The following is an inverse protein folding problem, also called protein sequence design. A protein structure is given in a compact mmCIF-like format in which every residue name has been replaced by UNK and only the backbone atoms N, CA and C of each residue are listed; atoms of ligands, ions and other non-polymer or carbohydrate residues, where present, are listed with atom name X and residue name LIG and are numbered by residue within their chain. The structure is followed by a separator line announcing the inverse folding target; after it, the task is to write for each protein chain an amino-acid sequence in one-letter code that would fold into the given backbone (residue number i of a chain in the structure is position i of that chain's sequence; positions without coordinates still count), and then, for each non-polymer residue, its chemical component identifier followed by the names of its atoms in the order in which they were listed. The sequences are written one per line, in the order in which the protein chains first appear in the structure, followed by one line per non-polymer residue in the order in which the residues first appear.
data_IF_211198316761
#
_entry.id   IF_211198316761
#
_cell.length_a   1.000
_cell.length_b   1.000
_cell.length_c   1.000
_cell.angle_alpha   90.00
_cell.angle_beta   90.00
_cell.angle_gamma   90.00
#
_symmetry.space_group_name_H-M   'P 1'
#
loop_
_entity.id
_entity.type
_entity.pdbx_description
1 polymer ?
#
# COMPACT_ATOMS: atom_id res chain seq x y z
N UNK A 1 -2.51 17.06 -24.10
CA UNK A 1 -2.15 16.41 -22.49
C UNK A 1 -1.15 15.25 -22.74
N UNK A 2 0.20 16.10 -22.54
CA UNK A 2 1.25 14.79 -23.03
C UNK A 2 1.18 13.18 -22.04
N UNK A 3 1.17 12.24 -22.41
CA UNK A 3 1.38 10.92 -21.83
C UNK A 3 2.25 10.81 -20.61
N UNK A 4 2.69 11.57 -20.61
CA UNK A 4 4.32 11.73 -19.27
C UNK A 4 2.98 12.22 -18.08
N UNK A 5 1.90 12.92 -18.37
CA UNK A 5 1.59 13.66 -16.98
C UNK A 5 0.18 12.39 -16.17
N UNK A 6 0.07 11.62 -16.78
CA UNK A 6 -0.78 10.67 -16.69
C UNK A 6 0.05 9.61 -15.81
N UNK A 7 1.49 9.31 -16.65
CA UNK A 7 2.00 8.27 -15.46
C UNK A 7 2.67 9.21 -13.82
N UNK A 8 2.89 10.09 -14.58
CA UNK A 8 2.98 11.51 -13.14
C UNK A 8 2.10 11.16 -12.16
N UNK A 9 0.49 11.19 -12.51
CA UNK A 9 -0.68 11.48 -11.90
C UNK A 9 -0.83 9.27 -10.59
N UNK A 10 -0.17 8.92 -11.19
CA UNK A 10 -0.21 7.31 -11.18
C UNK A 10 0.55 6.80 -10.08
N UNK A 11 1.79 7.59 -10.37
CA UNK A 11 3.41 7.31 -9.55
C UNK A 11 2.73 8.35 -8.51
N UNK A 12 1.99 9.12 -7.86
CA UNK A 12 1.74 9.85 -6.76
C UNK A 12 0.09 9.49 -6.46
N UNK A 13 -0.52 8.60 -7.17
CA UNK A 13 -1.06 7.52 -6.86
C UNK A 13 -0.50 6.60 -5.50
N UNK A 14 0.40 5.79 -5.99
CA UNK A 14 1.41 5.15 -5.52
C UNK A 14 1.90 5.39 -4.36
N UNK A 15 2.43 6.47 -4.20
CA UNK A 15 3.14 7.47 -2.99
C UNK A 15 2.18 7.39 -1.55
N UNK A 16 0.54 8.02 -2.33
CA UNK A 16 -0.03 8.38 -1.54
C UNK A 16 -0.94 7.23 -0.75
N UNK A 17 -0.62 5.97 -1.62
CA UNK A 17 -0.73 4.62 -1.08
C UNK A 17 0.08 4.28 -0.15
N UNK A 18 1.23 3.77 -0.60
CA UNK A 18 2.59 4.23 0.80
C UNK A 18 2.40 4.65 1.35
N UNK A 19 1.81 6.36 1.84
CA UNK A 19 2.23 6.90 3.17
C UNK A 19 0.88 6.26 3.44
N UNK A 20 -0.16 6.47 3.26
CA UNK A 20 -1.62 5.53 4.35
C UNK A 20 -0.92 4.15 4.68
N UNK A 21 -0.33 3.08 4.25
CA UNK A 21 -0.04 2.10 4.45
C UNK A 21 1.68 2.27 5.80
N UNK A 22 2.13 3.62 5.65
CA UNK A 22 3.01 3.71 6.68
C UNK A 22 2.45 4.53 7.71
N UNK A 23 0.78 5.31 7.60
CA UNK A 23 0.53 5.75 9.07
C UNK A 23 -0.04 3.92 9.43
N UNK A 24 -1.11 3.65 8.34
CA UNK A 24 -1.61 2.34 9.56
C UNK A 24 -0.92 1.03 9.73
N UNK A 25 0.37 1.32 9.62
CA UNK A 25 1.61 0.74 10.49
C UNK A 25 2.18 1.26 11.84
N UNK A 26 2.22 2.66 11.68
CA UNK A 26 2.44 3.60 13.21
C UNK A 26 0.92 3.14 14.05
N UNK A 27 0.06 3.40 13.57
CA UNK A 27 -1.53 3.29 14.07
C UNK A 27 -1.27 2.09 15.41
N UNK A 28 -1.19 1.06 14.64
CA UNK A 28 -0.53 -0.39 15.22
C UNK A 28 0.14 -0.14 16.53
N UNK A 29 1.07 -0.19 16.27
CA UNK A 29 2.49 0.43 17.73
C UNK A 29 1.50 0.92 18.35
N UNK A 30 1.12 2.20 18.40
CA UNK A 30 0.15 2.94 19.15
C UNK A 30 -0.70 2.49 20.16
N UNK A 31 -1.72 1.49 19.30
CA UNK A 31 -2.60 0.23 20.11
C UNK A 31 -1.28 -0.65 20.79
N UNK A 32 -0.65 -1.31 20.41
CA UNK A 32 0.15 -2.18 21.68
C UNK A 32 0.56 -1.07 22.38
N UNK A 33 0.99 0.17 22.40
CA UNK A 33 1.83 0.51 23.73
C UNK A 33 -0.12 1.03 24.24
N UNK A 34 -0.77 1.30 24.24
CA UNK A 34 -1.81 1.13 25.20
C UNK A 34 -2.02 -0.05 25.38
N UNK A 35 -1.98 -1.32 24.52
CA UNK A 35 -2.37 -2.42 25.80
C UNK A 35 -1.10 -2.60 26.70
N UNK A 36 0.27 -2.32 26.30
CA UNK A 36 1.27 -2.62 27.45
C UNK A 36 1.01 -1.57 28.73
N UNK A 37 0.11 -0.53 28.11
CA UNK A 37 0.04 0.56 29.79
C UNK A 37 -1.18 -0.08 30.71
N UNK A 38 -2.23 -0.86 29.56
CA UNK A 38 -3.21 -1.35 30.73
C UNK A 38 -2.50 -2.28 31.34
N UNK A 39 -1.96 -3.43 30.30
CA UNK A 39 -1.01 -4.27 31.13
C UNK A 39 -0.59 -4.01 32.27
N UNK A 40 0.29 -2.79 32.66
CA UNK A 40 1.29 -2.33 33.43
C UNK A 40 0.14 -2.36 34.54
N UNK A 41 -1.12 -1.66 34.62
CA UNK A 41 -1.77 -1.14 35.74
C UNK A 41 -2.62 -2.37 35.74
N UNK A 42 -2.80 -3.14 35.37
CA UNK A 42 -3.37 -5.20 36.05
C UNK A 42 -1.77 -5.11 36.73
N UNK A 43 -0.90 -5.77 36.10
CA UNK A 43 0.24 -6.18 36.77
C UNK A 43 0.03 -5.69 38.33
N UNK A 44 0.55 -4.07 38.86
CA UNK A 44 0.53 -3.22 39.47
C UNK A 44 -0.19 -3.36 40.84
N UNK A 45 -2.22 -3.97 40.34
CA UNK A 45 -2.78 -4.24 41.04
C UNK A 45 -2.54 -5.72 41.64
N UNK A 46 -1.73 -6.45 41.09
CA UNK A 46 -1.59 -7.83 41.80
C UNK A 46 -0.21 -7.98 42.30
N UNK A 47 0.75 -6.76 42.57
CA UNK A 47 1.95 -6.61 42.89
C UNK A 47 1.73 -5.76 44.16
N UNK A 48 0.44 -4.61 44.37
CA UNK A 48 0.79 -3.47 45.37
C UNK A 48 -1.03 -3.40 45.12
N UNK A 49 -1.58 -4.63 45.97
CA UNK A 49 -3.21 -4.90 46.09
C UNK A 49 -3.80 -3.40 46.78
N UNK A 50 -3.84 -2.47 46.73
CA UNK A 50 -4.55 -1.42 47.38
C UNK A 50 -5.87 -1.07 46.39
N UNK A 51 -6.70 -0.62 47.05
CA UNK A 51 -8.09 -0.42 46.67
C UNK A 51 -8.17 0.41 45.86
N UNK A 52 -7.45 1.34 45.30
CA UNK A 52 -7.10 2.23 44.36
C UNK A 52 -6.77 1.63 42.93
N UNK A 53 -5.52 0.63 43.24
CA UNK A 53 -5.02 -0.20 41.73
C UNK A 53 -6.03 -1.11 41.66
N UNK A 54 -6.86 -1.61 42.37
CA UNK A 54 -7.78 -2.36 41.94
C UNK A 54 -9.12 -1.92 41.41
N UNK A 55 -9.25 -1.13 42.01
CA UNK A 55 -10.34 0.01 41.37
C UNK A 55 -9.97 0.08 40.02
N UNK A 56 -8.61 0.67 39.43
CA UNK A 56 -8.32 0.70 38.04
C UNK A 56 -8.06 0.03 37.21
N UNK A 57 -7.40 -1.16 38.00
CA UNK A 57 -7.55 -2.42 37.08
C UNK A 57 -9.16 -3.47 36.43
N UNK A 58 -10.45 -2.82 37.69
CA UNK A 58 -11.40 -3.75 37.57
C UNK A 58 -11.80 -2.78 35.57
N UNK A 59 -11.66 -1.69 35.34
CA UNK A 59 -12.07 -0.71 34.33
C UNK A 59 -11.65 -1.37 33.04
N UNK A 60 -10.37 -2.21 33.33
CA UNK A 60 -9.74 -2.45 32.05
C UNK A 60 -9.76 -4.12 31.35
N UNK A 61 -9.41 -4.25 30.20
CA UNK A 61 -9.74 -5.13 29.95
C UNK A 61 -9.05 -6.38 30.24
N UNK A 62 -9.53 -7.91 30.10
CA UNK A 62 -8.60 -8.95 31.22
C UNK A 62 -6.74 -9.02 30.41
N UNK A 63 -5.93 -9.64 30.85
CA UNK A 63 -4.89 -9.87 30.45
C UNK A 63 -4.70 -10.64 29.67
N UNK A 64 -5.92 -11.62 28.74
CA UNK A 64 -6.00 -12.67 28.28
C UNK A 64 -6.40 -11.49 26.91
N UNK A 65 -7.46 -11.08 27.16
CA UNK A 65 -7.76 -9.95 25.99
C UNK A 65 -6.97 -9.10 25.67
N UNK A 66 -5.80 -8.36 26.38
CA UNK A 66 -4.83 -7.81 25.75
C UNK A 66 -3.92 -8.71 25.09
N UNK A 67 -3.47 -9.91 25.94
CA UNK A 67 -2.34 -10.55 25.07
C UNK A 67 -2.83 -10.88 23.60
N UNK A 68 -4.15 -11.22 23.77
CA UNK A 68 -5.13 -11.48 22.10
C UNK A 68 -4.59 -10.15 20.92
N UNK A 69 -5.25 -9.44 21.82
CA UNK A 69 -4.88 -7.95 20.97
C UNK A 69 -3.39 -7.23 20.81
N UNK A 70 -2.63 -7.36 21.37
CA UNK A 70 -1.16 -7.22 20.71
C UNK A 70 -0.93 -8.34 19.93
N UNK A 71 -1.40 -9.54 20.35
CA UNK A 71 -0.93 -10.90 19.19
C UNK A 71 -1.63 -10.04 17.60
N UNK A 72 -2.66 -9.46 17.28
CA UNK A 72 -3.27 -9.41 16.49
C UNK A 72 -2.93 -7.91 15.93
N UNK A 73 -2.51 -7.48 16.98
CA UNK A 73 -1.66 -6.08 16.24
C UNK A 73 -0.04 -6.09 15.40
N UNK A 74 0.37 -7.56 16.34
CA UNK A 74 1.93 -7.69 15.81
C UNK A 74 2.21 -8.26 14.42
N UNK A 75 0.62 -9.12 14.02
CA UNK A 75 0.08 -10.32 13.10
C UNK A 75 0.26 -9.08 11.92
N UNK A 76 -0.80 -7.89 12.43
CA UNK A 76 -1.02 -7.10 11.45
C UNK A 76 -0.05 -6.20 10.58
N UNK A 77 0.90 -5.94 11.82
CA UNK A 77 1.91 -5.10 11.56
C UNK A 77 2.56 -5.97 10.45
N UNK A 78 2.63 -7.32 11.08
CA UNK A 78 3.94 -8.29 9.73
C UNK A 78 2.83 -8.28 8.14
N UNK A 79 2.06 -7.88 8.28
CA UNK A 79 1.03 -7.81 6.95
C UNK A 79 1.34 -6.47 6.34
N UNK A 80 0.95 -5.34 6.92
CA UNK A 80 1.30 -4.18 6.63
C UNK A 80 3.17 -3.92 6.26
N UNK A 81 4.31 -4.32 7.22
CA UNK A 81 5.51 -4.25 6.38
C UNK A 81 5.40 -4.53 5.20
N UNK A 82 4.87 -6.40 4.84
CA UNK A 82 5.06 -7.24 3.50
C UNK A 82 4.02 -6.17 2.42
N UNK A 83 3.40 -5.41 2.80
CA UNK A 83 2.76 -4.24 1.78
C UNK A 83 3.02 -3.50 1.56
N UNK A 84 4.26 -2.56 2.44
CA UNK A 84 4.64 -1.50 2.03
C UNK A 84 5.89 -1.90 1.42
N UNK A 85 6.63 -3.09 1.98
CA UNK A 85 7.81 -3.53 0.89
C UNK A 85 7.62 -3.72 -0.86
N UNK A 86 6.20 -4.36 -0.52
CA UNK A 86 5.58 -4.43 -2.07
C UNK A 86 5.73 -3.25 -2.73
N UNK A 87 5.01 -2.38 -2.34
CA UNK A 87 4.73 -1.06 -2.92
C UNK A 87 5.99 -0.18 -3.32
N UNK A 88 6.90 -0.49 -2.24
CA UNK A 88 8.22 0.50 -2.56
C UNK A 88 9.10 -0.21 -3.99
N UNK A 89 9.34 -1.58 -3.60
CA UNK A 89 9.53 -2.13 -5.03
C UNK A 89 8.70 -1.82 -6.38
N UNK A 90 7.49 -1.79 -6.58
CA UNK A 90 6.55 -1.22 -7.29
C UNK A 90 7.37 0.41 -7.89
N UNK A 91 7.61 1.21 -6.74
CA UNK A 91 8.01 2.36 -6.96
C UNK A 91 9.54 2.60 -7.33
N UNK A 92 10.32 1.38 -7.10
CA UNK A 92 11.41 1.56 -7.41
C UNK A 92 11.91 0.51 -9.20
N UNK A 93 10.79 -0.10 -9.40
CA UNK A 93 10.97 -0.56 -10.69
C UNK A 93 10.04 0.80 -11.44
N UNK A 94 9.64 1.66 -11.19
CA UNK A 94 9.08 2.60 -11.76
C UNK A 94 9.82 3.62 -12.12
N UNK A 95 11.02 3.98 -11.50
CA UNK A 95 12.03 4.99 -11.21
C UNK A 95 12.56 4.67 -12.45
N UNK A 96 13.34 2.97 -12.26
CA UNK A 96 14.40 2.87 -13.07
C UNK A 96 13.91 2.51 -14.58
N UNK A 97 12.30 1.97 -14.67
CA UNK A 97 11.70 2.14 -16.32
C UNK A 97 11.20 3.30 -16.77
N UNK A 98 11.09 4.08 -15.94
CA UNK A 98 10.24 5.45 -16.22
C UNK A 98 9.06 5.19 -16.84
N UNK A 99 8.07 3.66 -16.58
CA UNK A 99 6.89 3.59 -17.01
C UNK A 99 6.54 2.90 -16.00
N UNK A 100 4.72 2.80 -16.08
CA UNK A 100 3.40 2.32 -15.39
C UNK A 100 3.08 1.86 -15.57
N UNK A 101 2.41 0.18 -15.56
CA UNK A 101 1.52 -0.37 -15.52
C UNK A 101 0.46 0.42 -15.90
N UNK A 102 -0.37 0.55 -17.28
CA UNK A 102 -1.65 1.10 -17.19
C UNK A 102 -2.83 0.03 -17.01
N UNK A 103 -3.20 0.54 -15.90
CA UNK A 103 -4.16 0.13 -14.68
C UNK A 103 -5.78 -0.18 -15.36
N UNK A 104 -5.91 0.65 -16.38
CA UNK A 104 -6.92 0.29 -17.35
C UNK A 104 -7.19 -0.79 -18.30
N UNK A 105 -6.20 -1.32 -18.49
CA UNK A 105 -5.98 -2.69 -19.44
C UNK A 105 -5.13 -3.39 -19.07
N UNK A 106 -4.68 -3.34 -17.91
CA UNK A 106 -3.50 -4.25 -17.02
C UNK A 106 -2.55 -4.34 -18.23
N UNK A 107 -1.86 -3.52 -18.96
CA UNK A 107 -0.45 -3.64 -19.39
C UNK A 107 -0.90 -4.27 -20.97
N UNK A 108 -1.93 -4.95 -21.24
CA UNK A 108 -2.37 -4.97 -22.87
C UNK A 108 -1.84 -4.08 -23.60
N UNK A 109 -2.11 -2.74 -23.48
CA UNK A 109 -2.27 -1.52 -24.49
C UNK A 109 -3.93 -1.87 -25.36
N UNK A 110 -4.67 -2.52 -25.18
CA UNK A 110 -6.24 -2.94 -25.75
C UNK A 110 -7.30 -3.35 -24.90
N UNK A 111 -8.27 -3.11 -24.69
CA UNK A 111 -9.47 -3.35 -24.01
C UNK A 111 -10.60 -3.89 -25.40
N UNK A 112 -11.59 -5.09 -24.72
CA UNK A 112 -12.31 -5.60 -25.25
C UNK A 112 -13.73 -4.61 -25.34
N UNK A 113 -14.11 -4.06 -26.21
CA UNK A 113 -15.52 -3.15 -26.35
C UNK A 113 -16.52 -4.05 -26.80
N UNK A 114 -17.84 -4.02 -26.45
CA UNK A 114 -18.98 -4.52 -26.90
C UNK A 114 -19.34 -3.62 -28.14
N UNK A 115 -18.98 -4.38 -29.20
CA UNK A 115 -19.67 -3.37 -30.57
C UNK A 115 -21.08 -4.14 -31.30
N UNK A 116 -21.27 -3.35 -32.25
CA UNK A 116 -23.36 -4.15 -32.77
C UNK A 116 -22.80 -4.08 -34.41
N UNK A 117 -22.96 -5.03 -35.33
CA UNK A 117 -23.11 -4.87 -36.53
C UNK A 117 -24.37 -4.87 -36.65
N UNK A 118 -24.67 -3.96 -37.25
CA UNK A 118 -26.16 -3.64 -38.13
C UNK A 118 -26.16 -4.42 -39.74
N UNK A 119 -26.70 -4.96 -39.73
CA UNK A 119 -27.30 -5.69 -41.30
C UNK A 119 -28.42 -5.59 -41.03
N UNK A 120 -29.47 -5.37 -42.99
CA UNK A 120 -30.19 -4.79 -43.49
C UNK A 120 -31.62 -5.19 -42.07
N UNK A 121 -31.16 -6.10 -41.37
CA UNK A 121 -32.46 -7.05 -40.63
C UNK A 121 -32.52 -7.24 -39.35
N UNK A 122 -30.76 -7.26 -38.98
CA UNK A 122 -30.45 -7.70 -37.73
C UNK A 122 -29.06 -7.42 -36.81
N UNK A 123 -29.34 -6.85 -35.91
CA UNK A 123 -28.25 -5.80 -34.84
C UNK A 123 -27.44 -7.30 -34.11
N UNK A 124 -26.61 -7.72 -34.39
CA UNK A 124 -25.21 -8.65 -33.85
C UNK A 124 -24.48 -7.89 -33.00
N UNK A 125 -24.51 -8.05 -31.64
CA UNK A 125 -23.39 -8.09 -30.63
C UNK A 125 -21.68 -8.82 -31.23
N UNK A 126 -20.83 -7.95 -31.29
CA UNK A 126 -19.26 -9.03 -31.24
C UNK A 126 -18.61 -8.21 -30.18
N UNK A 127 -18.08 -8.51 -29.97
CA UNK A 127 -16.33 -8.07 -29.03
C UNK A 127 -15.43 -7.46 -30.24
N UNK A 128 -15.42 -6.39 -30.26
CA UNK A 128 -14.13 -5.71 -30.96
C UNK A 128 -13.18 -5.49 -30.27
N UNK A 129 -11.77 -5.65 -30.24
CA UNK A 129 -10.71 -5.00 -29.43
C UNK A 129 -9.86 -3.79 -29.87
N UNK A 130 -10.28 -2.29 -29.24
CA UNK A 130 -9.49 -1.52 -29.26
C UNK A 130 -8.44 -1.27 -28.24
N UNK A 131 -7.43 0.27 -29.22
CA UNK A 131 -6.35 0.62 -28.24
C UNK A 131 -7.21 1.22 -26.70
N UNK A 132 -6.46 1.07 -25.60
CA UNK A 132 -7.21 1.45 -24.52
C UNK A 132 -6.74 3.15 -24.24
N UNK A 133 -8.10 3.33 -24.26
CA UNK A 133 -8.05 4.83 -24.09
C UNK A 133 -7.21 5.96 -22.92
N UNK A 134 -6.63 5.23 -22.06
CA UNK A 134 -5.67 5.77 -21.28
C UNK A 134 -4.14 5.62 -21.93
N UNK A 135 -3.59 4.44 -21.90
CA UNK A 135 -2.34 4.49 -22.79
C UNK A 135 -2.17 4.42 -23.98
N UNK A 136 -3.42 4.43 -25.02
CA UNK A 136 -3.83 4.55 -26.34
C UNK A 136 -3.02 3.62 -27.36
N UNK A 137 -2.51 2.54 -26.91
CA UNK A 137 -2.06 1.52 -27.14
C UNK A 137 -0.94 0.76 -26.90
N UNK A 138 -0.22 1.65 -25.84
CA UNK A 138 1.34 1.20 -25.34
C UNK A 138 0.90 0.54 -24.02
N UNK A 139 -0.14 -0.13 -23.28
CA UNK A 139 -0.11 -0.63 -22.66
C UNK A 139 0.61 -0.41 -20.99
N UNK A 140 1.49 0.92 -21.28
CA UNK A 140 2.15 1.91 -20.33
C UNK A 140 2.14 2.79 -20.06
N UNK A 141 1.80 3.46 -19.27
CA UNK A 141 2.14 5.10 -18.89
C UNK A 141 3.51 5.59 -18.85
N UNK A 142 4.32 6.60 -19.53
CA UNK A 142 5.35 6.84 -19.16
C UNK A 142 5.38 8.30 -18.09
N UNK A 143 6.57 8.28 -17.24
CA UNK A 143 6.50 9.04 -15.92
C UNK A 143 7.33 9.88 -16.31
N UNK A 144 7.56 11.28 -16.22
CA UNK A 144 8.68 12.12 -16.15
C UNK A 144 9.78 12.02 -15.30
N UNK A 145 10.96 12.18 -15.98
CA UNK A 145 12.38 11.85 -15.75
C UNK A 145 12.51 12.84 -14.22
N UNK A 146 11.71 14.20 -14.09
CA UNK A 146 12.01 15.03 -13.00
C UNK A 146 11.23 14.52 -12.02
N UNK A 147 9.94 13.70 -11.96
CA UNK A 147 9.12 13.57 -11.10
C UNK A 147 9.62 12.07 -10.94
N UNK A 148 10.21 11.33 -11.52
CA UNK A 148 10.61 10.16 -11.37
C UNK A 148 12.06 9.92 -10.16
N UNK A 149 13.21 11.20 -11.01
CA UNK A 149 14.16 12.22 -9.82
C UNK A 149 13.80 12.35 -8.31
N UNK A 150 13.02 12.95 -7.85
CA UNK A 150 12.37 13.40 -6.73
C UNK A 150 12.01 12.42 -6.27
N UNK A 151 11.26 11.16 -6.54
CA UNK A 151 10.78 10.60 -5.95
C UNK A 151 11.91 9.29 -5.51
N UNK A 152 12.95 8.93 -6.54
CA UNK A 152 14.09 8.75 -6.21
C UNK A 152 14.91 8.29 -4.93
N UNK A 153 14.77 9.43 -4.27
CA UNK A 153 14.88 10.08 -2.72
C UNK A 153 14.87 10.06 -2.41
N UNK A 154 13.05 9.95 -1.85
CA UNK A 154 12.25 9.50 -1.55
C UNK A 154 12.32 8.14 -0.94
N UNK A 155 11.87 7.40 -1.77
CA UNK A 155 12.03 5.68 -1.80
C UNK A 155 13.53 5.11 -1.68
N UNK A 156 14.44 5.79 -1.51
CA UNK A 156 15.74 5.31 -1.27
C UNK A 156 15.75 5.58 0.71
N UNK A 157 15.23 6.79 1.12
CA UNK A 157 15.28 7.06 2.22
C UNK A 157 14.00 5.82 3.06
N UNK A 158 13.05 5.76 2.63
CA UNK A 158 11.99 4.68 3.21
C UNK A 158 12.47 3.11 3.21
N UNK A 159 13.35 3.07 2.19
CA UNK A 159 14.15 1.77 2.05
C UNK A 159 14.79 1.60 3.42
N UNK A 160 15.91 2.42 3.64
CA UNK A 160 16.45 2.45 4.93
C UNK A 160 15.79 1.40 5.91
N UNK A 161 14.68 2.44 5.89
CA UNK A 161 13.45 1.66 7.21
C UNK A 161 13.45 0.58 7.41
N UNK A 162 13.12 -0.10 6.20
CA UNK A 162 12.48 -1.50 6.22
C UNK A 162 13.65 -2.72 6.52
N UNK A 163 15.01 -1.99 6.48
CA UNK A 163 16.49 -3.03 6.75
C UNK A 163 17.10 -4.05 5.70
N UNK A 164 16.22 -3.65 4.79
CA UNK A 164 17.19 -4.41 3.17
C UNK A 164 17.62 -4.22 2.20
N UNK A 165 19.29 -4.21 2.62
CA UNK A 165 20.20 -3.80 1.94
C UNK A 165 19.74 -4.27 0.46
N UNK A 166 19.58 -3.26 -0.51
CA UNK A 166 19.87 -3.66 -1.67
C UNK A 166 21.25 -4.36 -2.25
N UNK A 167 21.49 -5.42 -2.56
CA UNK A 167 22.87 -5.91 -3.12
C UNK A 167 22.94 -5.70 -4.75
N UNK A 168 23.31 -4.42 -4.85
CA UNK A 168 23.54 -3.68 -5.92
C UNK A 168 24.52 -5.05 -6.90
N UNK A 169 23.70 -5.84 -7.76
CA UNK A 169 24.26 -6.77 -8.31
C UNK A 169 25.13 -5.44 -9.90
N UNK A 170 26.01 -4.80 -9.80
CA UNK A 170 26.63 -4.80 -10.82
C UNK A 170 27.39 -6.08 -11.33
N UNK A 171 27.15 -6.49 -12.02
CA UNK A 171 27.83 -7.42 -13.13
C UNK A 171 27.93 -6.81 -14.62
#
# INVERSE_FOLDING_TARGET
MSESAKGDEELIGLLSKLAAEIKNYAELFLSISKDLDDSIIRLNAVIYPTPENRLKAISLPSMDSIGSSVRENVNDAKNKTKEIVSLLKKAEDIMNNLKIECSFCDGKGEVSVLSYHRDKETIQPYFETKKCPKCYGDGYLEVSETVAQITIQLVNCLRELTGKEIKNNSS
#
